data_IF_580291836552
#
_entry.id   IF_580291836552
#
_cell.length_a   1.000
_cell.length_b   1.000
_cell.length_c   1.000
_cell.angle_alpha   90.00
_cell.angle_beta   90.00
_cell.angle_gamma   90.00
#
_symmetry.space_group_name_H-M   'P 1'
#
loop_
_entity.id
_entity.type
_entity.pdbx_description
1 polymer ?
#
# COMPACT_ATOMS: atom_id res chain seq x y z
N UNK A 1 29.47 12.75 -5.28
CA UNK A 1 29.08 11.84 -5.07
C UNK A 1 28.49 11.22 -6.10
N UNK A 2 28.54 9.71 -6.55
CA UNK A 2 27.88 9.24 -7.95
C UNK A 2 26.01 9.04 -7.22
N UNK A 3 25.71 9.15 -8.03
CA UNK A 3 24.22 8.34 -7.65
C UNK A 3 23.84 7.07 -7.10
N UNK A 4 23.09 6.70 -6.18
CA UNK A 4 23.43 5.47 -5.75
C UNK A 4 22.22 4.13 -6.58
N UNK A 5 23.04 3.22 -6.98
CA UNK A 5 22.80 2.17 -7.41
C UNK A 5 21.35 1.54 -6.65
N UNK A 6 20.52 2.07 -7.11
CA UNK A 6 18.85 1.85 -6.43
C UNK A 6 17.95 0.17 -6.77
N UNK A 7 18.88 -0.14 -7.51
CA UNK A 7 18.41 -1.95 -8.07
C UNK A 7 19.41 -2.53 -7.44
N UNK A 8 20.60 -2.33 -6.98
CA UNK A 8 21.28 -3.01 -6.04
C UNK A 8 20.74 -3.14 -4.77
N UNK A 9 20.31 -2.09 -4.20
CA UNK A 9 19.80 -1.56 -2.90
C UNK A 9 18.44 -2.60 -2.33
N UNK A 10 17.80 -2.75 -3.93
CA UNK A 10 16.65 -3.20 -4.33
C UNK A 10 16.72 -4.60 -4.09
N UNK A 11 17.97 -5.18 -4.62
CA UNK A 11 18.08 -6.44 -4.98
C UNK A 11 18.53 -7.04 -3.34
N UNK A 12 19.66 -6.57 -2.78
CA UNK A 12 20.28 -6.71 -1.30
C UNK A 12 18.97 -6.74 -0.63
N UNK A 13 18.00 -5.89 -0.46
CA UNK A 13 16.50 -5.91 0.08
C UNK A 13 15.54 -7.09 0.04
N UNK A 14 15.47 -7.02 -1.47
CA UNK A 14 14.90 -8.38 -1.48
C UNK A 14 15.31 -9.66 -0.87
N UNK A 15 16.64 -10.07 -1.18
CA UNK A 15 17.56 -10.99 -0.57
C UNK A 15 17.15 -10.87 1.09
N UNK A 16 17.67 -9.99 1.42
CA UNK A 16 16.92 -10.14 2.92
C UNK A 16 15.48 -10.82 3.11
N UNK A 17 14.45 -10.27 2.74
CA UNK A 17 13.23 -10.50 2.86
C UNK A 17 12.99 -11.77 2.53
N UNK A 18 13.83 -12.23 1.18
CA UNK A 18 13.63 -13.72 1.19
C UNK A 18 13.96 -15.09 2.56
N UNK A 19 14.70 -14.47 3.01
CA UNK A 19 15.09 -15.51 4.40
C UNK A 19 14.14 -15.36 5.25
N UNK A 20 12.87 -14.40 5.28
CA UNK A 20 12.03 -14.73 6.09
C UNK A 20 10.57 -15.98 5.49
N UNK A 21 11.03 -15.95 3.79
CA UNK A 21 9.94 -16.66 3.47
C UNK A 21 9.86 -18.07 4.05
N UNK A 22 8.52 -18.51 4.08
CA UNK A 22 8.46 -20.67 4.04
C UNK A 22 7.40 -20.79 3.04
N UNK A 23 8.11 -21.49 1.78
CA UNK A 23 7.65 -22.05 0.79
C UNK A 23 6.27 -23.08 1.47
N UNK A 24 6.44 -23.88 2.41
CA UNK A 24 5.18 -24.28 2.50
C UNK A 24 3.62 -23.94 2.59
N UNK A 25 4.18 -22.84 3.30
CA UNK A 25 2.85 -22.10 3.73
C UNK A 25 2.77 -20.58 2.60
N UNK A 26 3.66 -20.46 1.77
CA UNK A 26 3.97 -19.66 0.64
C UNK A 26 3.40 -17.96 1.25
N UNK A 27 4.05 -17.68 2.53
CA UNK A 27 4.01 -16.42 3.54
C UNK A 27 5.25 -16.55 4.17
N UNK A 28 5.78 -15.25 4.66
CA UNK A 28 6.70 -14.89 5.57
C UNK A 28 6.51 -14.92 7.11
N UNK A 29 7.77 -15.30 7.58
CA UNK A 29 7.92 -15.75 8.96
C UNK A 29 7.47 -14.58 9.82
N UNK A 30 7.00 -14.13 10.56
CA UNK A 30 6.56 -12.68 11.35
C UNK A 30 5.56 -12.10 10.95
N UNK A 31 4.88 -12.13 9.58
CA UNK A 31 3.52 -11.21 8.97
C UNK A 31 2.10 -12.36 9.69
N UNK A 32 1.28 -11.10 9.85
CA UNK A 32 -0.25 -11.65 9.79
C UNK A 32 -0.68 -12.19 8.26
N UNK A 33 -1.58 -12.13 8.26
CA UNK A 33 -2.60 -12.68 6.83
C UNK A 33 -1.90 -11.73 6.04
N UNK A 34 -2.60 -10.28 6.45
CA UNK A 34 -2.79 -9.32 5.30
C UNK A 34 -0.98 -8.91 5.46
N UNK A 35 -0.33 -8.96 6.29
CA UNK A 35 1.54 -8.33 6.22
C UNK A 35 1.76 -9.03 4.90
N UNK A 36 1.28 -10.44 4.58
CA UNK A 36 1.86 -11.32 3.80
C UNK A 36 1.79 -10.79 2.66
N UNK A 37 0.44 -10.31 2.47
CA UNK A 37 0.54 -10.21 0.71
C UNK A 37 0.72 -9.07 0.48
N UNK A 38 1.25 -7.96 1.80
CA UNK A 38 1.86 -6.90 1.46
C UNK A 38 3.61 -7.41 0.53
N UNK A 39 4.03 -8.19 1.84
CA UNK A 39 5.06 -8.57 1.79
C UNK A 39 5.26 -8.82 0.34
N UNK A 40 4.51 -10.33 -0.60
CA UNK A 40 4.08 -10.30 -1.82
C UNK A 40 4.03 -9.19 -3.00
N UNK A 41 3.15 -8.19 -2.70
CA UNK A 41 3.23 -6.89 -3.61
C UNK A 41 4.41 -6.36 -3.83
N UNK A 42 5.49 -6.27 -2.34
CA UNK A 42 7.28 -5.76 -2.85
C UNK A 42 7.71 -6.85 -3.47
N UNK A 43 7.52 -7.98 -3.81
CA UNK A 43 8.23 -9.11 -4.42
C UNK A 43 7.64 -8.97 -5.75
N UNK A 44 6.48 -8.66 -5.99
CA UNK A 44 5.80 -8.07 -7.56
C UNK A 44 6.88 -7.03 -8.07
N UNK A 45 6.48 -6.02 -7.01
CA UNK A 45 7.18 -4.25 -8.08
C UNK A 45 8.71 -4.55 -7.89
N UNK A 46 9.37 -5.36 -6.99
CA UNK A 46 10.74 -5.43 -7.59
C UNK A 46 11.17 -6.43 -8.69
N UNK A 47 9.81 -7.82 -9.39
CA UNK A 47 10.50 -7.65 -9.97
C UNK A 47 10.18 -7.43 -11.49
N UNK A 48 8.98 -6.61 -11.27
CA UNK A 48 8.18 -5.64 -12.70
C UNK A 48 9.53 -4.34 -12.75
N UNK A 49 10.01 -3.95 -11.64
CA UNK A 49 10.63 -2.77 -11.57
C UNK A 49 12.35 -2.95 -12.29
N UNK A 50 13.11 -4.65 -11.97
CA UNK A 50 14.16 -4.86 -12.09
C UNK A 50 13.95 -6.34 -13.45
N UNK A 51 13.22 -6.62 -13.65
CA UNK A 51 13.26 -7.76 -14.70
C UNK A 51 13.64 -9.13 -13.92
N UNK A 52 13.91 -8.78 -12.78
CA UNK A 52 15.05 -10.25 -12.05
C UNK A 52 14.09 -11.34 -11.35
N UNK A 53 14.02 -12.30 -12.50
CA UNK A 53 13.04 -13.68 -12.00
C UNK A 53 13.41 -14.46 -10.87
N UNK A 54 14.50 -14.34 -10.39
CA UNK A 54 14.31 -15.16 -9.32
C UNK A 54 14.08 -15.53 -8.14
N UNK A 55 12.88 -14.55 -7.75
CA UNK A 55 11.74 -14.53 -6.96
C UNK A 55 10.43 -15.19 -7.86
N UNK A 56 10.38 -15.69 -9.16
CA UNK A 56 9.52 -15.45 -9.72
C UNK A 56 8.33 -16.90 -8.89
N UNK A 57 8.76 -18.18 -8.67
CA UNK A 57 8.06 -18.97 -7.79
C UNK A 57 7.30 -18.38 -6.73
N UNK A 58 7.74 -17.53 -6.30
CA UNK A 58 7.40 -17.01 -4.49
C UNK A 58 5.89 -16.72 -5.02
N UNK A 59 5.76 -16.21 -5.89
CA UNK A 59 4.10 -15.42 -6.66
C UNK A 59 3.29 -16.59 -6.76
N UNK A 60 3.81 -17.70 -7.36
CA UNK A 60 2.84 -19.42 -7.89
C UNK A 60 2.50 -19.87 -5.76
N UNK A 61 3.92 -20.03 -5.41
CA UNK A 61 3.57 -20.74 -3.74
C UNK A 61 2.92 -19.72 -3.14
N UNK A 62 3.07 -18.49 -3.05
CA UNK A 62 1.86 -17.41 -2.41
C UNK A 62 0.71 -17.73 -2.61
N UNK A 63 0.24 -18.08 -3.72
CA UNK A 63 -1.19 -18.29 -4.90
C UNK A 63 -1.53 -19.05 -3.43
N UNK A 64 -1.06 -20.79 -4.14
CA UNK A 64 -1.23 -22.14 -3.27
C UNK A 64 -1.22 -22.31 -2.15
N UNK A 65 0.06 -21.49 -1.33
CA UNK A 65 -0.03 -21.77 -0.51
C UNK A 65 -1.13 -20.88 0.83
N UNK A 66 -1.00 -19.83 0.34
CA UNK A 66 -2.19 -18.66 1.30
C UNK A 66 -3.49 -19.22 0.84
N UNK A 67 -4.04 -19.63 -0.26
CA UNK A 67 -5.23 -20.65 -0.57
C UNK A 67 -5.99 -21.61 0.16
N UNK A 68 -4.63 -22.36 0.20
CA UNK A 68 -5.19 -24.12 1.19
C UNK A 68 -5.17 -23.30 2.50
N UNK A 69 -4.59 -22.28 3.14
CA UNK A 69 -5.10 -21.58 4.56
C UNK A 69 -6.32 -20.93 4.66
N UNK A 70 -6.47 -20.21 4.19
CA UNK A 70 -8.18 -19.71 3.08
C UNK A 70 -8.30 -19.29 2.22
N UNK A 71 -9.54 -20.58 2.03
CA UNK A 71 -10.17 -20.34 0.55
C UNK A 71 -10.40 -19.08 -0.10
N UNK A 72 -10.10 -19.09 -1.49
CA UNK A 72 -10.22 -17.76 -1.97
C UNK A 72 -9.96 -16.54 -1.43
N UNK A 73 -8.84 -16.69 -0.06
CA UNK A 73 -8.05 -15.55 0.06
C UNK A 73 -9.08 -14.58 1.35
N UNK A 74 -10.35 -15.23 1.56
CA UNK A 74 -11.24 -14.52 2.29
C UNK A 74 -11.45 -15.13 3.80
N UNK A 75 -11.68 -13.80 5.03
CA UNK A 75 -10.75 -14.26 6.22
C UNK A 75 -12.49 -12.77 6.89
N UNK A 76 -12.87 -12.74 7.83
CA UNK A 76 -13.54 -12.20 8.53
C UNK A 76 -13.71 -10.65 8.40
N UNK A 77 -12.11 -10.34 8.10
CA UNK A 77 -11.99 -9.25 7.91
C UNK A 77 -11.60 -8.44 6.18
N UNK A 78 -12.43 -7.35 5.57
CA UNK A 78 -12.35 -7.06 4.14
C UNK A 78 -11.60 -6.09 3.86
N UNK A 79 -10.94 -5.57 4.78
CA UNK A 79 -9.35 -5.12 4.85
C UNK A 79 -8.50 -6.17 4.75
N UNK A 80 -8.06 -6.80 5.05
CA UNK A 80 -7.44 -8.28 4.97
C UNK A 80 -7.45 -8.69 3.57
N UNK A 81 -8.75 -9.01 3.11
CA UNK A 81 -9.02 -9.84 1.69
C UNK A 81 -9.01 -8.40 0.58
N UNK A 82 -8.76 -7.71 0.28
CA UNK A 82 -8.37 -6.52 -0.58
C UNK A 82 -7.24 -6.29 -0.39
N UNK A 83 -6.31 -6.55 0.56
CA UNK A 83 -4.45 -6.42 0.78
C UNK A 83 -4.47 -7.58 -0.20
N UNK A 84 -4.82 -9.14 -0.48
CA UNK A 84 -4.75 -10.03 -1.30
C UNK A 84 -5.34 -9.65 -2.47
N UNK A 85 -6.51 -8.80 -2.69
CA UNK A 85 -6.95 -8.26 -4.56
C UNK A 85 -6.26 -7.95 -5.00
N UNK A 86 -5.57 -6.52 -4.22
CA UNK A 86 -4.24 -5.62 -5.25
C UNK A 86 -3.21 -6.37 -5.55
N UNK A 87 -2.72 -7.78 -4.51
CA UNK A 87 -1.37 -8.40 -4.69
C UNK A 87 -1.60 -8.79 -5.55
N UNK A 88 -3.42 -9.77 -6.15
CA UNK A 88 -3.29 -10.50 -7.04
C UNK A 88 -3.55 -9.73 -8.48
N UNK A 89 -4.03 -8.06 -7.99
CA UNK A 89 -3.97 -7.77 -10.04
C UNK A 89 -2.69 -7.04 -10.12
N UNK A 90 -1.69 -7.18 -9.20
CA UNK A 90 -0.44 -7.01 -9.49
C UNK A 90 0.56 -7.97 -9.53
N UNK A 91 0.00 -9.23 -9.59
CA UNK A 91 -0.01 -10.71 -10.16
C UNK A 91 -0.01 -10.87 -11.60
N UNK A 92 -1.37 -10.34 -11.74
CA UNK A 92 -1.78 -10.26 -12.81
C UNK A 92 -0.88 -9.26 -13.99
N UNK A 93 -0.65 -8.05 -13.48
CA UNK A 93 -0.17 -7.10 -14.31
C UNK A 93 1.14 -7.64 -14.94
N UNK A 94 1.77 -8.72 -13.91
CA UNK A 94 3.34 -9.23 -14.14
C UNK A 94 3.69 -10.17 -14.98
N UNK A 95 2.60 -11.00 -14.98
CA UNK A 95 2.36 -12.68 -15.51
C UNK A 95 1.48 -13.05 -16.84
N UNK A 96 0.28 -12.06 -16.46
CA UNK A 96 -0.88 -12.43 -17.65
C UNK A 96 -1.46 -13.52 -17.05
N UNK A 97 -1.09 -14.18 -16.12
CA UNK A 97 -2.02 -15.38 -15.81
C UNK A 97 -3.60 -15.04 -14.77
N UNK A 98 -4.27 -15.34 -15.90
CA UNK A 98 -6.03 -15.05 -15.04
C UNK A 98 -6.40 -15.76 -14.23
N UNK A 99 -6.03 -16.68 -13.77
CA UNK A 99 -6.25 -16.77 -12.24
C UNK A 99 -5.74 -16.04 -11.01
N UNK A 100 -4.69 -15.36 -11.27
CA UNK A 100 -4.96 -13.98 -10.31
C UNK A 100 -5.67 -13.00 -10.63
N UNK A 101 -6.36 -12.53 -11.29
CA UNK A 101 -6.91 -11.67 -11.81
C UNK A 101 -8.61 -12.47 -11.25
N UNK A 102 -8.67 -13.25 -11.61
CA UNK A 102 -10.22 -14.24 -11.01
C UNK A 102 -10.39 -14.64 -9.26
N UNK A 103 -8.73 -14.40 -9.01
CA UNK A 103 -8.91 -14.18 -7.61
C UNK A 103 -9.32 -12.93 -6.56
N UNK A 104 -8.95 -11.65 -7.64
CA UNK A 104 -9.02 -10.63 -7.09
C UNK A 104 -10.63 -10.21 -7.54
N UNK A 105 -11.07 -10.70 -8.11
CA UNK A 105 -12.59 -10.35 -8.89
C UNK A 105 -13.45 -10.97 -7.82
N UNK A 106 -13.05 -12.27 -7.08
CA UNK A 106 -13.71 -13.16 -6.00
C UNK A 106 -13.46 -12.16 -4.77
N UNK A 107 -12.23 -11.63 -4.74
CA UNK A 107 -12.32 -10.42 -3.39
C UNK A 107 -13.27 -9.57 -3.34
N UNK A 108 -12.92 -8.95 -4.69
CA UNK A 108 -14.07 -7.41 -4.53
C UNK A 108 -15.39 -8.07 -4.59
N UNK A 109 -15.89 -9.26 -5.15
CA UNK A 109 -17.17 -9.64 -5.12
C UNK A 109 -17.62 -9.70 -3.06
N UNK A 110 -17.07 -10.07 -3.01
CA UNK A 110 -16.91 -10.65 -1.30
C UNK A 110 -17.02 -9.16 -0.41
N UNK A 111 -16.04 -8.34 -0.97
CA UNK A 111 -16.41 -7.06 -0.30
C UNK A 111 -17.37 -6.38 -0.56
N UNK A 112 -17.85 -6.35 -1.80
CA UNK A 112 -19.46 -5.97 -1.80
C UNK A 112 -20.12 -6.00 -0.88
N UNK A 113 -20.31 -6.99 -0.26
CA UNK A 113 -21.24 -7.64 0.52
C UNK A 113 -21.18 -6.97 2.16
N UNK A 114 -20.03 -6.25 2.14
CA UNK A 114 -19.40 -5.12 3.20
C UNK A 114 -20.18 -4.19 2.87
N UNK A 115 -20.41 -3.62 1.96
CA UNK A 115 -21.60 -2.65 1.53
C UNK A 115 -22.75 -2.61 1.96
N UNK A 116 -23.26 -1.31 2.59
CA UNK A 116 -24.59 -1.37 2.72
C UNK A 116 -24.39 0.36 3.05
N UNK A 117 -26.31 0.54 3.35
CA UNK A 117 -26.53 2.12 3.50
C UNK A 117 -26.39 2.90 4.80
N UNK A 118 -25.94 2.01 5.46
CA UNK A 118 -25.19 2.73 6.71
C UNK A 118 -24.51 3.83 6.68
N UNK A 119 -24.67 5.27 7.41
CA UNK A 119 -23.18 6.54 7.06
C UNK A 119 -23.47 6.65 5.54
N UNK A 120 -24.57 6.56 4.90
CA UNK A 120 -24.91 6.84 3.33
C UNK A 120 -24.37 6.11 2.37
N UNK A 121 -23.38 4.44 3.00
CA UNK A 121 -22.91 3.67 2.29
C UNK A 121 -21.30 3.42 2.62
N UNK A 122 -20.52 2.59 2.18
CA UNK A 122 -19.53 2.25 2.31
C UNK A 122 -19.32 0.95 2.92
N UNK A 123 -18.26 0.36 3.05
CA UNK A 123 -17.88 -1.14 3.54
C UNK A 123 -17.53 -0.65 5.03
N UNK A 124 -18.40 -1.65 5.38
CA UNK A 124 -17.47 -2.21 6.81
C UNK A 124 -16.38 -2.76 6.93
N UNK A 125 -15.43 -2.39 8.09
CA UNK A 125 -14.54 -3.22 8.15
C UNK A 125 -13.94 -4.86 8.49
N UNK A 126 -15.12 -5.22 8.98
CA UNK A 126 -15.30 -6.44 9.31
C UNK A 126 -16.69 -7.22 9.31
N UNK A 127 -17.06 -8.46 8.99
CA UNK A 127 -18.52 -9.10 9.45
C UNK A 127 -19.44 -8.29 10.30
N UNK A 128 -18.55 -8.00 11.37
CA UNK A 128 -19.17 -7.68 13.11
C UNK A 128 -20.02 -6.52 12.58
N UNK A 129 -19.88 -5.53 11.31
CA UNK A 129 -20.64 -4.24 11.19
C UNK A 129 -20.48 -3.64 12.10
N UNK A 130 -19.55 -2.94 12.71
CA UNK A 130 -19.32 -2.30 13.87
C UNK A 130 -17.83 -0.97 13.57
N UNK A 131 -17.65 -0.96 12.46
CA UNK A 131 -16.87 0.22 12.52
C UNK A 131 -16.72 0.50 10.53
N UNK A 132 -16.93 1.05 9.60
CA UNK A 132 -16.22 1.84 8.40
C UNK A 132 -15.07 2.91 8.71
N UNK A 133 -13.90 2.17 8.38
CA UNK A 133 -12.64 2.78 8.37
C UNK A 133 -11.61 3.21 7.38
N UNK A 134 -11.21 4.33 7.16
CA UNK A 134 -10.54 4.62 5.94
C UNK A 134 -10.20 3.39 4.56
N UNK A 135 -9.12 2.61 5.72
CA UNK A 135 -8.71 1.66 4.88
C UNK A 135 -9.53 0.57 3.82
N UNK A 136 -10.33 0.02 4.65
CA UNK A 136 -11.26 -0.26 3.68
C UNK A 136 -11.60 -0.16 2.40
N UNK A 137 -12.18 0.91 3.06
CA UNK A 137 -12.85 1.56 1.40
C UNK A 137 -11.88 2.69 0.70
N UNK A 138 -10.67 3.08 1.04
CA UNK A 138 -10.06 3.54 -0.05
C UNK A 138 -9.58 2.18 -0.76
N UNK A 139 -9.10 0.72 0.11
CA UNK A 139 -8.96 -0.01 -0.58
C UNK A 139 -9.90 -0.56 -1.90
N UNK A 140 -11.46 -0.42 -1.31
CA UNK A 140 -12.09 -0.85 -2.41
C UNK A 140 -12.55 0.10 -3.68
N UNK A 141 -12.21 1.53 -2.99
CA UNK A 141 -12.11 2.24 -4.36
C UNK A 141 -10.96 1.63 -5.54
N UNK A 142 -9.74 1.60 -4.73
CA UNK A 142 -8.79 1.02 -4.95
C UNK A 142 -8.93 -0.60 -6.40
N UNK A 143 -9.11 -1.19 -5.63
CA UNK A 143 -9.11 -2.83 -5.82
C UNK A 143 -10.68 -2.51 -6.89
N UNK A 144 -11.43 -1.60 -7.30
CA UNK A 144 -12.23 -1.04 -7.99
C UNK A 144 -12.45 -0.19 -9.50
N UNK A 145 -11.51 0.51 -9.54
CA UNK A 145 -11.25 0.99 -10.42
C UNK A 145 -9.55 0.09 -11.14
N UNK A 146 -8.54 -0.51 -10.17
CA UNK A 146 -7.76 -1.28 -11.01
C UNK A 146 -8.42 -2.11 -11.38
N UNK A 147 -9.52 -3.17 -11.10
CA UNK A 147 -10.69 -4.03 -11.94
C UNK A 147 -11.10 -3.59 -12.87
N UNK A 148 -11.74 -2.55 -12.87
CA UNK A 148 -12.28 -1.61 -14.05
C UNK A 148 -10.69 -1.74 -15.30
N UNK A 149 -10.04 -1.55 -15.28
CA UNK A 149 -8.98 -1.24 -15.86
C UNK A 149 -8.27 -2.88 -16.57
N UNK A 150 -8.43 -3.65 -15.67
CA UNK A 150 -8.25 -4.97 -16.23
C UNK A 150 -9.01 -5.77 -16.69
N UNK A 151 -10.68 -6.28 -16.77
CA UNK A 151 -11.48 -6.15 -17.65
C UNK A 151 -12.90 -5.25 -17.55
N UNK A 152 -12.05 -5.21 -19.52
CA UNK A 152 -13.09 -4.59 -20.03
C UNK A 152 -14.20 -5.30 -20.47
N UNK A 153 -15.33 -4.58 -20.45
CA UNK A 153 -16.69 -5.09 -21.03
C UNK A 153 -17.70 -5.94 -19.74
N UNK A 154 -17.63 -5.38 -19.03
CA UNK A 154 -18.83 -5.44 -18.26
C UNK A 154 -19.99 -4.41 -17.83
N UNK A 155 -20.14 -3.44 -18.39
CA UNK A 155 -21.01 -2.56 -18.62
C UNK A 155 -20.88 -1.24 -17.31
N UNK A 156 -19.46 -1.76 -17.60
CA UNK A 156 -18.90 -0.22 -16.55
C UNK A 156 -19.33 -1.10 -14.74
N UNK A 157 -19.23 -2.11 -14.58
CA UNK A 157 -20.08 -2.70 -13.36
C UNK A 157 -18.30 -1.97 -12.13
N UNK A 158 -17.02 -2.35 -12.34
CA UNK A 158 -16.14 -1.60 -11.59
C UNK A 158 -16.37 -0.65 -11.95
N UNK A 159 -16.48 0.53 -12.57
CA UNK A 159 -16.02 2.12 -12.69
C UNK A 159 -17.52 2.55 -12.09
N UNK A 160 -18.94 2.13 -12.11
CA UNK A 160 -19.70 2.28 -11.62
C UNK A 160 -19.66 2.27 -9.53
N UNK A 161 -18.97 0.99 -9.36
CA UNK A 161 -18.45 0.74 -7.72
C UNK A 161 -17.32 1.79 -7.55
N UNK A 162 -16.39 2.03 -8.22
CA UNK A 162 -15.35 3.12 -7.90
C UNK A 162 -15.63 4.52 -7.76
N UNK A 163 -16.72 4.96 -8.93
CA UNK A 163 -17.42 6.24 -8.65
C UNK A 163 -18.03 6.30 -7.60
N UNK A 164 -18.98 5.47 -7.24
CA UNK A 164 -19.71 5.27 -6.37
C UNK A 164 -18.78 5.93 -4.58
N UNK A 165 -17.91 4.50 -4.45
CA UNK A 165 -17.42 4.59 -3.67
C UNK A 165 -16.77 5.80 -3.58
N UNK A 166 -15.60 6.66 -4.46
CA UNK A 166 -15.91 8.13 -4.26
C UNK A 166 -16.28 9.04 -3.95
N UNK A 167 -17.71 8.93 -4.56
CA UNK A 167 -18.58 9.93 -4.06
C UNK A 167 -18.98 9.72 -2.58
N UNK A 168 -19.18 8.89 -2.01
CA UNK A 168 -19.54 8.27 -0.39
C UNK A 168 -18.04 8.65 -0.09
N UNK A 169 -16.79 8.19 0.26
CA UNK A 169 -15.60 8.84 0.83
C UNK A 169 -15.45 10.15 0.74
N UNK A 170 -15.33 10.73 -0.19
CA UNK A 170 -15.15 12.40 -0.12
C UNK A 170 -16.49 13.36 0.48
N UNK A 171 -17.51 12.98 0.57
CA UNK A 171 -18.41 13.02 1.46
C UNK A 171 -18.50 12.89 2.99
N UNK A 172 -17.91 11.74 3.16
CA UNK A 172 -17.54 11.52 5.11
C UNK A 172 -17.38 12.65 5.43
N UNK A 173 -16.58 12.90 5.20
CA UNK A 173 -15.66 14.44 6.13
C UNK A 173 -13.90 13.41 6.34
N UNK A 174 -13.79 12.14 6.40
CA UNK A 174 -12.60 11.54 6.83
C UNK A 174 -11.63 12.36 6.08
N UNK A 175 -11.53 12.78 4.80
CA UNK A 175 -10.72 13.89 4.68
C UNK A 175 -10.62 14.83 5.27
N UNK A 176 -9.89 15.01 6.71
CA UNK A 176 -9.89 16.23 7.56
C UNK A 176 -9.99 17.46 6.77
N UNK A 177 -9.54 18.29 7.96
CA UNK A 177 -9.43 19.56 7.78
C UNK A 177 -7.94 20.25 7.07
N UNK A 178 -7.30 18.96 7.51
CA UNK A 178 -5.58 19.15 7.88
C UNK A 178 -5.05 18.88 6.26
N UNK A 179 -6.08 18.00 5.30
CA UNK A 179 -5.95 17.62 4.52
C UNK A 179 -5.62 16.30 4.26
N UNK A 180 -5.47 15.62 5.73
CA UNK A 180 -5.08 13.88 6.09
C UNK A 180 -6.36 13.28 6.12
N UNK A 181 -6.58 12.37 5.55
CA UNK A 181 -7.64 10.83 6.03
C UNK A 181 -6.98 10.46 7.33
N UNK A 182 -8.42 10.70 8.51
CA UNK A 182 -8.71 9.76 9.34
C UNK A 182 -9.11 8.72 9.68
N UNK A 183 -8.84 7.86 10.35
CA UNK A 183 -8.71 6.55 10.48
C UNK A 183 -10.26 6.20 10.12
N UNK A 184 -11.30 6.89 10.39
CA UNK A 184 -12.65 6.18 10.35
C UNK A 184 -13.87 7.25 11.04
N UNK A 185 -15.19 6.44 10.86
CA UNK A 185 -16.48 6.94 11.06
C UNK A 185 -16.55 6.58 12.81
N UNK A 186 -17.30 7.39 12.98
CA UNK A 186 -17.48 7.43 14.40
C UNK A 186 -19.14 6.51 14.67
N UNK A 187 -20.01 5.87 15.33
CA UNK A 187 -21.29 5.49 15.19
C UNK A 187 -22.64 6.49 14.75
N UNK A 188 -22.15 7.39 14.84
CA UNK A 188 -23.24 8.71 14.66
C UNK A 188 -22.54 9.13 13.19
N UNK A 189 -21.96 8.74 11.94
CA UNK A 189 -21.72 8.64 11.26
C UNK A 189 -20.63 9.93 10.69
N UNK A 190 -20.10 10.32 11.92
CA UNK A 190 -18.85 11.60 11.46
C UNK A 190 -17.49 11.14 11.38
N UNK A 191 -16.64 11.60 10.94
CA UNK A 191 -15.12 11.41 10.85
C UNK A 191 -14.37 11.54 12.76
N UNK A 192 -14.21 10.37 12.85
CA UNK A 192 -13.76 9.98 14.67
C UNK A 192 -12.76 11.53 14.64
N UNK A 193 -11.98 11.98 13.93
CA UNK A 193 -10.49 12.45 14.22
C UNK A 193 -9.39 11.74 14.68
N UNK A 194 -9.89 10.34 14.35
CA UNK A 194 -8.94 9.31 14.42
C UNK A 194 -7.35 9.76 13.79
N UNK A 195 -6.54 8.71 14.27
CA UNK A 195 -5.17 8.84 14.04
C UNK A 195 -4.73 8.58 12.31
N UNK A 196 -3.95 9.61 11.90
CA UNK A 196 -3.88 9.95 9.94
C UNK A 196 -2.45 8.97 9.61
N UNK A 197 -2.66 7.85 9.77
CA UNK A 197 -1.78 7.02 9.30
C UNK A 197 -1.29 6.82 8.24
N UNK A 198 -0.30 6.68 7.56
CA UNK A 198 0.26 7.00 6.37
C UNK A 198 -0.53 6.39 5.58
N UNK A 199 -0.50 4.65 5.87
CA UNK A 199 -0.73 3.94 4.70
C UNK A 199 -2.30 4.86 4.31
N UNK A 200 -3.32 5.31 5.21
CA UNK A 200 -4.32 5.60 4.61
C UNK A 200 -4.46 6.90 3.60
N UNK A 201 -3.22 7.79 3.90
CA UNK A 201 -2.62 8.45 2.75
C UNK A 201 -2.30 8.06 1.53
N UNK A 202 -1.94 6.34 1.71
CA UNK A 202 -0.91 5.78 0.33
C UNK A 202 -2.12 5.72 -0.41
N UNK A 203 -3.07 4.57 0.14
CA UNK A 203 -3.92 3.76 -0.85
C UNK A 203 -4.81 4.83 -1.17
N UNK A 204 -5.32 6.38 -0.95
CA UNK A 204 -6.16 6.92 -1.59
C UNK A 204 -5.63 7.45 -2.79
N UNK A 205 -4.06 8.00 -2.77
CA UNK A 205 -3.52 8.03 -3.74
C UNK A 205 -3.48 6.85 -4.81
N UNK A 206 -3.49 6.19 -4.74
CA UNK A 206 -3.13 4.81 -5.63
C UNK A 206 -4.64 4.99 -6.23
N UNK A 207 -5.88 5.26 -5.57
CA UNK A 207 -7.31 5.07 -5.98
C UNK A 207 -7.28 6.27 -6.73
N UNK A 208 -6.96 7.43 -6.36
CA UNK A 208 -7.23 8.37 -7.53
C UNK A 208 -6.15 8.69 -8.32
N UNK A 209 -5.45 7.59 -8.65
CA UNK A 209 -4.28 7.76 -9.83
C UNK A 209 -4.86 6.89 -10.55
N UNK A 210 -5.65 5.93 -10.60
CA UNK A 210 -6.41 4.83 -11.35
C UNK A 210 -8.03 5.70 -11.24
N UNK A 211 -8.26 6.69 -10.52
CA UNK A 211 -9.67 6.94 -11.27
C UNK A 211 -9.25 8.65 -12.40
N UNK A 212 -8.12 8.52 -12.20
CA UNK A 212 -7.73 9.59 -12.89
C UNK A 212 -7.25 9.36 -14.23
N UNK A 213 -6.87 7.98 -14.65
CA UNK A 213 -6.68 7.15 -15.86
C UNK A 213 -7.78 7.16 -16.07
N UNK A 214 -8.77 6.65 -15.52
CA UNK A 214 -10.00 5.96 -16.24
C UNK A 214 -10.48 6.88 -16.73
N UNK A 215 -10.66 8.32 -16.08
CA UNK A 215 -12.05 9.35 -16.63
C UNK A 215 -11.29 10.26 -17.34
N UNK A 216 -10.00 10.92 -17.59
CA UNK A 216 -9.54 12.04 -17.45
C UNK A 216 -9.60 12.87 -16.59
N UNK A 217 -10.17 13.29 -15.77
CA UNK A 217 -10.68 14.22 -14.41
C UNK A 217 -9.52 14.64 -13.76
N UNK A 218 -9.42 15.75 -14.09
CA UNK A 218 -7.91 16.76 -13.30
C UNK A 218 -8.74 16.37 -11.25
N UNK A 219 -9.56 16.49 -11.45
CA UNK A 219 -10.21 16.99 -9.83
C UNK A 219 -9.65 15.50 -8.83
N UNK A 220 -9.40 14.50 -9.12
CA UNK A 220 -8.96 13.54 -8.69
C UNK A 220 -7.70 13.63 -8.35
N UNK A 221 -6.86 14.07 -9.39
CA UNK A 221 -5.39 14.61 -9.23
C UNK A 221 -5.08 15.89 -8.05
N UNK A 222 -5.83 17.11 -8.38
CA UNK A 222 -6.20 18.15 -7.36
C UNK A 222 -6.51 17.54 -6.04
N UNK A 223 -7.64 16.59 -5.72
CA UNK A 223 -6.98 16.22 -4.41
C UNK A 223 -6.54 15.31 -3.68
N UNK A 224 -5.79 14.65 -4.74
CA UNK A 224 -4.51 13.31 -4.05
C UNK A 224 -3.11 14.34 -3.99
N UNK A 225 -3.23 15.47 -4.62
CA UNK A 225 -1.94 16.63 -4.56
C UNK A 225 -2.34 17.00 -3.10
N UNK A 226 -3.64 17.55 -2.77
CA UNK A 226 -3.82 17.97 -1.33
C UNK A 226 -3.25 17.03 0.06
N UNK A 227 -4.22 16.16 -0.40
CA UNK A 227 -3.43 14.58 0.67
C UNK A 227 -1.89 14.83 0.77
N UNK A 228 -1.37 14.38 -0.78
CA UNK A 228 0.09 14.17 -0.28
C UNK A 228 0.51 15.68 0.23
N UNK A 229 -0.02 16.56 0.09
CA UNK A 229 1.26 17.71 0.35
C UNK A 229 0.89 17.71 1.93
N UNK A 230 -0.35 17.42 1.86
CA UNK A 230 -0.68 17.35 3.68
C UNK A 230 0.66 15.97 4.29
N UNK A 231 0.59 14.86 3.75
CA UNK A 231 1.15 13.93 4.60
C UNK A 231 3.16 13.97 4.45
N UNK A 232 3.53 15.22 3.12
CA UNK A 232 4.79 15.16 3.12
C UNK A 232 5.19 16.68 4.25
N UNK A 233 4.29 17.12 4.72
CA UNK A 233 4.37 17.91 5.80
C UNK A 233 4.19 17.69 7.52
N UNK A 234 3.08 16.94 7.58
CA UNK A 234 2.83 16.74 8.25
C UNK A 234 3.38 14.78 8.78
N UNK A 235 3.85 14.17 8.17
CA UNK A 235 4.16 12.70 8.52
C UNK A 235 5.47 12.78 8.34
N UNK A 236 6.57 13.70 8.61
CA UNK A 236 7.60 13.11 8.66
C UNK A 236 8.47 13.73 9.74
N UNK A 237 10.00 13.49 9.59
CA UNK A 237 10.80 13.91 10.31
C UNK A 237 10.88 15.57 10.47
N UNK A 238 10.91 16.60 11.45
CA UNK A 238 10.83 17.82 11.56
C UNK A 238 12.18 18.46 11.43
N UNK A 239 12.20 19.56 10.53
CA UNK A 239 13.73 20.08 11.57
C UNK A 239 13.58 20.26 12.91
N UNK A 240 15.04 20.39 13.63
CA UNK A 240 16.07 19.98 13.65
C UNK A 240 16.48 18.31 13.13
N UNK A 241 15.57 17.80 12.53
CA UNK A 241 16.21 16.34 12.99
C UNK A 241 17.10 15.86 11.68
N UNK A 242 18.18 15.01 11.80
CA UNK A 242 18.86 14.68 11.19
C UNK A 242 18.82 13.26 10.52
N UNK A 243 18.64 12.59 9.40
CA UNK A 243 17.98 13.77 8.28
C UNK A 243 16.30 14.27 8.19
N UNK A 244 16.00 15.28 7.87
CA UNK A 244 14.88 15.56 7.95
C UNK A 244 13.95 15.24 6.74
N UNK A 245 12.65 15.43 6.95
CA UNK A 245 11.54 15.12 5.55
C UNK A 245 11.81 13.62 5.23
N UNK A 246 12.12 12.80 6.39
CA UNK A 246 12.04 11.39 6.47
C UNK A 246 10.46 11.23 6.53
N UNK A 247 9.78 10.11 6.31
CA UNK A 247 8.28 9.61 6.77
C UNK A 247 8.53 9.18 8.18
N UNK A 248 7.59 9.07 8.86
CA UNK A 248 7.26 8.69 10.30
C UNK A 248 5.83 8.46 10.66
N UNK A 249 5.57 7.28 10.81
CA UNK A 249 4.56 7.08 11.79
C UNK A 249 3.84 7.70 12.69
N UNK A 250 3.13 7.98 12.64
CA UNK A 250 2.20 8.78 14.21
C UNK A 250 2.35 7.77 15.24
N UNK A 251 2.68 8.27 16.11
CA UNK A 251 3.68 7.72 17.60
C UNK A 251 4.43 6.42 17.24
N UNK A 252 4.84 6.27 15.79
CA UNK A 252 6.12 5.77 15.84
C UNK A 252 6.90 5.03 16.93
N UNK A 253 7.34 6.06 17.61
CA UNK A 253 8.47 5.89 19.05
C UNK A 253 7.18 4.55 20.06
N UNK A 254 6.30 4.65 20.14
CA UNK A 254 4.76 3.69 20.68
C UNK A 254 4.87 2.31 19.88
N UNK A 255 5.59 2.49 18.78
CA UNK A 255 5.37 0.58 18.29
C UNK A 255 6.29 -0.29 19.03
N UNK A 256 5.04 -1.16 19.22
CA UNK A 256 5.68 -2.08 20.12
C UNK A 256 6.61 -3.22 19.23
N UNK A 257 7.66 -4.39 20.04
CA UNK A 257 8.23 -5.13 19.03
C UNK A 257 7.57 -5.80 18.67
N UNK A 258 6.41 -6.39 18.92
CA UNK A 258 5.80 -7.26 18.46
C UNK A 258 4.60 -6.68 17.22
N UNK A 259 4.54 -5.46 16.74
CA UNK A 259 3.29 -4.76 16.28
C UNK A 259 3.61 -5.25 14.46
N UNK A 260 3.28 -5.66 14.07
CA UNK A 260 2.71 -6.54 12.70
C UNK A 260 2.07 -5.66 11.72
N UNK A 261 1.78 -4.35 12.24
CA UNK A 261 0.44 -3.68 11.41
C UNK A 261 1.45 -2.32 10.93
N UNK A 262 1.75 -1.55 12.13
CA UNK A 262 2.16 -0.27 11.95
C UNK A 262 3.75 -0.44 11.64
N UNK A 263 4.42 -1.29 11.34
CA UNK A 263 5.69 -1.34 10.69
C UNK A 263 5.29 -1.33 8.87
N UNK A 264 4.60 -1.60 8.73
CA UNK A 264 4.23 -1.86 6.78
C UNK A 264 3.68 -0.64 6.82
N UNK A 265 3.31 0.36 6.80
CA UNK A 265 2.34 1.23 6.70
C UNK A 265 2.89 2.37 5.54
N UNK A 266 4.11 2.97 6.07
CA UNK A 266 5.02 3.79 5.56
C UNK A 266 5.66 2.92 3.77
N UNK A 267 5.98 1.59 4.01
CA UNK A 267 5.85 0.95 2.61
C UNK A 267 4.86 1.41 1.55
N UNK A 268 3.74 0.88 2.04
CA UNK A 268 2.04 1.11 1.55
C UNK A 268 2.36 2.63 1.17
N UNK A 269 2.53 4.09 1.83
CA UNK A 269 2.12 4.85 1.24
C UNK A 269 2.83 5.33 0.59
N UNK A 270 4.25 4.88 0.26
CA UNK A 270 5.87 5.46 -0.74
C UNK A 270 4.96 4.36 -2.02
N UNK A 271 4.71 3.71 -2.33
CA UNK A 271 4.20 2.67 -3.26
C UNK A 271 3.32 3.49 -4.03
N UNK A 272 2.50 3.78 -3.26
CA UNK A 272 0.85 4.96 -3.40
C UNK A 272 1.13 6.06 -4.27
N UNK A 273 1.97 6.55 -3.50
CA UNK A 273 2.98 7.71 -4.00
C UNK A 273 3.44 7.43 -5.03
N UNK A 274 4.38 6.84 -5.64
CA UNK A 274 4.75 6.12 -6.83
C UNK A 274 3.89 6.06 -7.82
N UNK A 275 3.09 5.30 -7.86
CA UNK A 275 1.93 5.47 -8.91
C UNK A 275 0.74 6.88 -9.07
N UNK A 276 0.74 7.38 -8.27
CA UNK A 276 0.25 8.67 -7.97
C UNK A 276 1.06 9.88 -8.72
N UNK A 277 2.33 9.73 -8.77
CA UNK A 277 3.48 10.37 -9.34
C UNK A 277 3.60 10.06 -10.73
N UNK A 278 3.31 8.91 -11.10
CA UNK A 278 3.45 8.64 -12.64
C UNK A 278 2.34 9.60 -13.52
N UNK A 279 1.05 9.79 -12.84
CA UNK A 279 0.11 10.43 -13.38
C UNK A 279 0.02 11.95 -12.86
N UNK A 280 0.42 12.55 -11.56
CA UNK A 280 0.54 13.90 -11.34
C UNK A 280 2.14 14.32 -12.10
N UNK A 281 3.00 13.91 -11.97
CA UNK A 281 4.46 14.08 -12.49
C UNK A 281 4.95 15.18 -11.39
N UNK A 282 4.60 15.56 -10.12
CA UNK A 282 4.93 16.51 -9.25
C UNK A 282 6.53 16.43 -9.07
N UNK A 283 7.38 17.26 -9.22
CA UNK A 283 8.86 16.68 -8.87
C UNK A 283 9.01 16.39 -7.46
N UNK A 284 8.41 17.50 -6.67
CA UNK A 284 8.29 17.02 -5.02
C UNK A 284 8.18 15.41 -4.44
N UNK A 285 7.26 14.80 -5.07
CA UNK A 285 7.34 13.38 -5.20
C UNK A 285 8.05 12.39 -5.52
N UNK A 286 9.01 12.95 -6.63
CA UNK A 286 10.08 12.22 -7.10
C UNK A 286 11.01 12.13 -5.93
N UNK A 287 11.47 13.53 -5.27
CA UNK A 287 12.30 13.47 -4.64
C UNK A 287 12.41 13.10 -3.00
N UNK A 288 11.04 13.22 -2.73
CA UNK A 288 10.59 12.72 -1.51
C UNK A 288 10.95 10.92 -1.36
N UNK A 289 10.41 9.99 -2.67
CA UNK A 289 10.93 8.66 -2.21
C UNK A 289 12.36 8.78 -2.59
N UNK A 290 12.90 9.56 -3.36
CA UNK A 290 14.45 9.30 -3.20
C UNK A 290 14.95 9.88 -2.14
N UNK A 291 14.52 10.15 -1.35
CA UNK A 291 14.88 10.61 -0.07
C UNK A 291 14.85 9.88 1.05
N UNK A 292 13.66 9.00 1.05
CA UNK A 292 13.69 8.05 1.82
C UNK A 292 14.13 6.87 1.41
N UNK A 293 14.27 6.50 0.32
CA UNK A 293 14.94 5.21 0.06
C UNK A 293 16.65 5.58 0.32
N UNK A 294 17.46 6.21 0.13
CA UNK A 294 18.29 7.18 0.90
C UNK A 294 18.53 6.73 2.23
N UNK A 295 17.58 7.25 2.72
CA UNK A 295 17.46 7.55 4.47
C UNK A 295 17.75 6.06 4.82
N UNK A 296 16.51 5.03 4.48
CA UNK A 296 16.58 4.13 5.00
C UNK A 296 17.97 2.50 4.71
N UNK A 297 18.78 3.33 3.57
CA UNK A 297 19.68 2.12 3.32
C UNK A 297 20.70 3.02 3.97
N UNK A 298 21.33 4.13 4.54
CA UNK A 298 22.35 4.86 5.09
C UNK A 298 21.96 4.82 6.75
N UNK A 299 20.72 4.96 7.11
CA UNK A 299 19.95 4.85 8.64
C UNK A 299 19.55 4.11 9.41
N UNK A 300 18.90 3.33 8.55
CA UNK A 300 17.62 2.15 9.40
C UNK A 300 18.58 0.68 8.43
N UNK A 301 19.21 0.19 8.71
CA UNK A 301 20.02 -0.92 7.82
C UNK A 301 21.09 -2.18 8.73
N UNK A 302 21.08 -2.80 9.34
CA UNK A 302 22.47 -3.30 9.54
C UNK A 302 23.01 -3.53 8.53
N UNK A 303 24.34 -4.70 8.98
CA UNK A 303 24.95 -5.20 8.44
C UNK A 303 24.47 -7.16 7.37
N UNK A 304 23.29 -6.99 7.67
CA UNK A 304 23.05 -7.99 6.81
C UNK A 304 21.71 -7.54 5.86
N UNK A 305 21.63 -6.43 5.55
CA UNK A 305 20.74 -5.39 4.87
C UNK A 305 19.54 -5.90 5.10
N UNK A 306 19.13 -6.16 6.54
CA UNK A 306 17.59 -6.03 7.17
C UNK A 306 17.49 -4.30 7.79
N UNK A 307 16.32 -3.94 7.22
CA UNK A 307 15.27 -2.99 7.78
C UNK A 307 14.60 -2.59 9.21
N UNK A 308 14.70 -1.77 9.66
CA UNK A 308 14.23 -1.80 10.79
C UNK A 308 12.95 -0.58 10.68
N UNK A 309 12.06 0.09 11.35
CA UNK A 309 10.79 1.22 11.53
C UNK A 309 11.10 2.48 11.40
N UNK A 310 12.61 2.43 12.03
CA UNK A 310 12.96 3.85 12.04
C UNK A 310 13.45 4.83 10.74
N UNK A 311 13.33 5.38 9.66
CA UNK A 311 13.39 5.42 8.51
C UNK A 311 14.87 6.30 8.47
N UNK A 312 14.33 7.51 9.57
CA UNK A 312 15.92 8.03 10.17
C UNK A 312 16.88 7.68 10.73
N UNK A 313 17.20 6.72 10.82
CA UNK A 313 17.71 5.70 11.60
C UNK A 313 17.27 6.02 13.76
N UNK A 314 18.10 5.82 14.28
CA UNK A 314 18.84 4.29 14.28
C UNK A 314 17.96 3.00 13.90
N UNK A 315 18.36 2.40 13.05
CA UNK A 315 18.31 0.71 13.21
C UNK A 315 17.11 0.17 13.94
N UNK A 316 16.44 -0.05 14.15
CA UNK A 316 15.43 -1.11 15.57
C UNK A 316 16.00 -2.40 15.24
N UNK A 317 14.85 -3.07 14.93
CA UNK A 317 14.91 -4.64 15.01
C UNK A 317 14.86 -4.74 13.36
N UNK A 318 14.37 -6.27 13.00
CA UNK A 318 14.49 -6.77 11.86
C UNK A 318 13.33 -8.15 12.02
N UNK A 319 12.18 -7.59 11.08
CA UNK A 319 11.22 -8.39 10.72
C UNK A 319 10.84 -8.26 9.39
N UNK A 320 9.86 -9.52 8.45
CA UNK A 320 9.17 -9.34 7.50
C UNK A 320 8.62 -7.72 7.04
N UNK A 321 7.61 -7.23 7.91
CA UNK A 321 6.67 -6.27 7.95
C UNK A 321 7.48 -4.93 8.25
N UNK A 322 8.53 -4.65 8.32
CA UNK A 322 9.87 -4.09 7.91
C UNK A 322 10.28 -3.95 6.75
N UNK A 323 10.99 -5.16 6.71
CA UNK A 323 11.71 -5.43 5.54
C UNK A 323 10.95 -4.92 4.16
N UNK A 324 9.07 -5.41 4.16
CA UNK A 324 8.78 -5.27 2.93
C UNK A 324 8.51 -4.02 2.83
N UNK A 325 8.28 -2.89 3.96
CA UNK A 325 8.20 -1.76 4.04
C UNK A 325 8.99 -1.22 3.36
N UNK A 326 10.37 -0.95 4.15
CA UNK A 326 11.49 -0.38 3.57
C UNK A 326 11.66 -0.84 2.09
N UNK A 327 11.38 -1.92 1.71
CA UNK A 327 11.28 -2.45 0.18
C UNK A 327 10.45 -2.33 -0.89
N UNK A 328 9.11 -1.61 -0.47
CA UNK A 328 8.42 -0.63 -1.09
C UNK A 328 8.80 0.61 -1.52
N UNK A 329 9.87 1.08 -0.85
CA UNK A 329 10.18 2.40 -1.02
C UNK A 329 11.30 2.58 -1.89
N UNK A 330 12.23 1.43 -1.65
CA UNK A 330 13.77 1.08 -2.33
C UNK A 330 13.07 0.49 -3.75
N UNK A 331 12.06 -0.39 -4.10
CA UNK A 331 11.62 -0.39 -5.27
C UNK A 331 11.14 0.97 -6.33
N UNK A 332 10.30 1.58 -5.49
CA UNK A 332 9.92 3.15 -5.88
C UNK A 332 11.05 3.82 -6.06
N UNK A 333 12.38 3.75 -6.07
CA UNK A 333 13.04 4.74 -6.15
C UNK A 333 14.11 4.35 -7.50
N UNK A 334 14.03 2.88 -8.37
CA UNK A 334 14.67 1.84 -9.10
C UNK A 334 14.17 3.23 -10.48
N UNK A 335 13.00 3.10 -10.46
CA UNK A 335 12.69 3.62 -12.22
C UNK A 335 13.09 5.11 -12.13
N UNK A 336 13.00 5.92 -10.93
CA UNK A 336 13.31 7.58 -10.52
C UNK A 336 14.72 8.08 -10.20
N UNK A 337 15.59 6.86 -10.59
CA UNK A 337 16.84 7.31 -10.45
C UNK A 337 17.48 7.76 -12.21
N UNK A 338 17.81 8.60 -12.54
CA UNK A 338 18.79 9.39 -13.27
C UNK A 338 17.76 8.04 -15.00
N UNK A 339 16.63 8.77 -15.83
CA UNK A 339 17.28 7.41 -16.65
C UNK A 339 18.28 8.32 -17.67
N UNK A 340 18.90 6.89 -18.54
CA UNK A 340 20.57 7.34 -18.83
C UNK A 340 19.73 8.78 -20.38
#
# INVERSE_FOLDING_TARGET
MAEPDHRARAAAGMSALHRWYRPWSGRWRTTGWWNAANALTAVIAYTQRTGDRSYARVIDRTFTGAWRRHGDFIVRYFDDNMWWGLAWVAAYDLTGESRYLDAARKIFAHAETGWDDTCGGGVWWNQDRKYKNAITNEQFLTLAARLHQRVPGQDGYYLKWALREWEWFSSTGMIGPSGLVNDGLTPDCQNNGGITWTYNQGVILGGLAAMHEITGDRAYLDQGETIAGAALRELTTPPPADPPGILVEPKEMDTRPDDGDRPQFKGIFVRNLYDFFLQSRRPAYREFILRNARSIWDNDRNAGNQFGLHWSGPFDQADACRQSSALDALNAAIPLAAAP
#
